data_IF_234651069162
#
_entry.id   IF_234651069162
#
_cell.length_a   1.000
_cell.length_b   1.000
_cell.length_c   1.000
_cell.angle_alpha   90.00
_cell.angle_beta   90.00
_cell.angle_gamma   90.00
#
_symmetry.space_group_name_H-M   'P 1'
#
loop_
_entity.id
_entity.type
_entity.pdbx_description
1 polymer ?
#
# COMPACT_ATOMS: atom_id res chain seq x y z
N UNK A 1 5.31 -13.23 5.07
CA UNK A 1 5.72 -12.30 5.57
C UNK A 1 6.73 -12.60 6.83
N UNK A 2 6.12 -13.42 7.82
CA UNK A 2 6.82 -13.35 9.08
C UNK A 2 8.39 -14.12 8.65
N UNK A 3 8.16 -15.22 7.95
CA UNK A 3 9.38 -16.14 7.55
C UNK A 3 10.48 -15.71 6.59
N UNK A 4 10.05 -14.73 5.73
CA UNK A 4 10.61 -14.56 4.52
C UNK A 4 11.16 -13.25 5.07
N UNK A 5 10.87 -12.70 6.48
CA UNK A 5 11.66 -11.71 7.42
C UNK A 5 12.50 -12.08 8.08
N UNK A 6 12.79 -13.42 8.51
CA UNK A 6 13.60 -13.79 9.41
C UNK A 6 14.93 -14.03 8.61
N UNK A 7 14.73 -14.38 7.30
CA UNK A 7 15.63 -14.86 6.25
C UNK A 7 17.11 -13.97 6.55
N UNK A 8 17.46 -12.65 6.68
CA UNK A 8 18.24 -11.83 7.03
C UNK A 8 19.44 -12.45 8.47
N UNK A 9 19.27 -13.33 9.02
CA UNK A 9 19.81 -14.15 10.32
C UNK A 9 20.12 -15.57 10.09
N UNK A 10 21.07 -15.66 9.24
CA UNK A 10 21.75 -16.72 9.19
C UNK A 10 22.46 -18.11 10.15
N UNK A 11 21.74 -17.43 11.00
CA UNK A 11 22.24 -18.62 12.72
C UNK A 11 21.65 -18.99 13.17
N UNK A 12 20.51 -18.07 13.48
CA UNK A 12 19.55 -18.86 14.26
C UNK A 12 17.75 -17.79 14.07
N UNK A 13 16.89 -17.96 13.50
CA UNK A 13 15.85 -17.77 13.75
C UNK A 13 14.98 -17.77 15.04
N UNK A 14 15.31 -16.54 15.47
CA UNK A 14 14.61 -15.79 16.59
C UNK A 14 13.10 -15.58 16.36
N UNK A 15 12.55 -17.08 16.33
CA UNK A 15 11.24 -16.53 16.29
C UNK A 15 10.16 -15.89 17.43
N UNK A 16 10.26 -14.31 16.64
CA UNK A 16 9.15 -13.84 18.33
C UNK A 16 7.90 -13.87 17.72
N UNK A 17 6.70 -14.51 18.33
CA UNK A 17 5.37 -14.78 18.23
C UNK A 17 4.69 -12.96 18.22
N UNK A 18 5.38 -12.05 18.70
CA UNK A 18 4.46 -10.68 18.72
C UNK A 18 4.63 -10.60 17.29
N UNK A 19 5.45 -10.62 16.39
CA UNK A 19 6.05 -10.22 15.29
C UNK A 19 4.92 -11.00 14.12
N UNK A 20 5.15 -12.17 14.40
CA UNK A 20 4.21 -12.98 13.73
C UNK A 20 2.68 -12.52 13.95
N UNK A 21 2.06 -11.85 15.35
CA UNK A 21 1.01 -11.54 15.47
C UNK A 21 0.55 -9.92 14.54
N UNK A 22 1.92 -9.54 14.68
CA UNK A 22 1.60 -7.78 13.98
C UNK A 22 1.58 -8.12 12.46
N UNK A 23 2.11 -9.16 12.09
CA UNK A 23 1.96 -9.68 10.59
C UNK A 23 0.52 -9.71 10.09
N UNK A 24 -0.26 -10.32 11.01
CA UNK A 24 -1.27 -11.00 10.74
C UNK A 24 -2.64 -9.91 10.97
N UNK A 25 -1.87 -8.61 11.69
CA UNK A 25 -2.69 -7.65 12.01
C UNK A 25 -2.58 -7.14 11.03
N UNK A 26 -1.59 -6.45 9.96
CA UNK A 26 -1.67 -5.98 8.71
C UNK A 26 -1.64 -6.63 8.10
N UNK A 27 -2.31 -7.85 7.43
CA UNK A 27 -2.73 -8.37 6.53
C UNK A 27 -4.36 -7.76 6.60
N UNK A 28 -5.41 -8.33 8.30
CA UNK A 28 -6.79 -7.90 7.82
C UNK A 28 -6.35 -6.62 7.28
N UNK A 29 -5.44 -5.52 8.05
CA UNK A 29 -5.66 -4.07 7.60
C UNK A 29 -6.00 -4.05 5.98
N UNK A 30 -4.76 -4.96 4.96
CA UNK A 30 -5.33 -5.01 3.91
C UNK A 30 -5.85 -5.21 3.22
N UNK A 31 -6.48 -6.20 3.64
CA UNK A 31 -8.04 -6.72 3.38
C UNK A 31 -8.87 -6.10 3.15
N UNK A 32 -8.47 -5.41 4.76
CA UNK A 32 -9.84 -4.26 5.25
C UNK A 32 -10.00 -2.77 4.13
N UNK A 33 -8.66 -2.73 3.70
CA UNK A 33 -8.50 -1.75 2.81
C UNK A 33 -8.52 -1.79 1.26
N UNK A 34 -8.35 -2.92 0.83
CA UNK A 34 -9.37 -3.89 -0.63
C UNK A 34 -10.47 -3.59 -0.62
N UNK A 35 -10.94 -4.44 0.60
CA UNK A 35 -12.50 -4.48 0.89
C UNK A 35 -13.42 -2.85 0.23
N UNK A 36 -12.50 -1.39 0.99
CA UNK A 36 -12.87 -0.40 1.06
C UNK A 36 -12.61 0.34 -0.39
N UNK A 37 -10.87 -0.28 -1.14
CA UNK A 37 -11.39 -0.03 -2.38
C UNK A 37 -11.58 -0.11 -3.76
N UNK A 38 -11.98 -1.87 -3.60
CA UNK A 38 -12.48 -2.57 -5.22
C UNK A 38 -14.08 -1.73 -5.26
N UNK A 39 -14.74 -1.81 -4.43
CA UNK A 39 -16.08 -1.11 -5.13
C UNK A 39 -16.06 0.03 -5.98
N UNK A 40 -14.76 0.86 -5.72
CA UNK A 40 -15.16 2.29 -5.88
C UNK A 40 -14.41 2.11 -7.45
N UNK A 41 -13.57 1.10 -8.14
CA UNK A 41 -13.47 1.30 -9.26
C UNK A 41 -14.48 0.70 -10.55
N UNK A 42 -15.98 -0.13 -9.80
CA UNK A 42 -16.45 -0.41 -10.76
C UNK A 42 -16.30 -1.59 -11.28
N UNK A 43 -17.68 -2.27 -11.66
CA UNK A 43 -17.78 -3.75 -12.31
C UNK A 43 -16.65 -3.77 -13.50
N UNK A 44 -16.36 -2.94 -14.01
CA UNK A 44 -15.88 -3.74 -15.60
C UNK A 44 -14.02 -1.93 -15.93
N UNK A 45 -13.98 -2.32 -14.22
CA UNK A 45 -12.25 -1.74 -14.16
C UNK A 45 -11.21 -2.37 -14.80
N UNK A 46 -10.93 -1.87 -16.01
CA UNK A 46 -9.68 -2.57 -16.59
C UNK A 46 -8.88 -0.97 -16.84
N UNK A 47 -7.53 -1.58 -15.85
CA UNK A 47 -6.37 -0.62 -16.14
C UNK A 47 -6.08 -0.24 -17.27
N UNK A 48 -6.23 1.19 -17.62
CA UNK A 48 -5.79 1.66 -19.04
C UNK A 48 -4.44 1.91 -18.92
N UNK A 49 -4.03 2.50 -17.79
CA UNK A 49 -2.63 3.06 -17.31
C UNK A 49 -3.19 4.26 -17.04
N UNK A 50 -1.88 5.11 -16.31
CA UNK A 50 -2.19 6.21 -16.33
C UNK A 50 -2.18 7.35 -17.74
N UNK A 51 -2.98 8.00 -18.03
CA UNK A 51 -3.02 8.60 -18.95
C UNK A 51 -1.80 9.52 -18.77
N UNK A 52 -1.33 10.31 -19.87
CA UNK A 52 -0.20 11.21 -20.01
C UNK A 52 -0.67 12.99 -18.99
N UNK A 53 -1.82 12.75 -19.25
CA UNK A 53 -2.49 14.14 -19.27
C UNK A 53 -3.28 14.06 -17.79
N UNK A 54 -3.12 12.96 -16.97
CA UNK A 54 -4.15 12.93 -15.76
C UNK A 54 -3.21 14.20 -14.58
N UNK A 55 -4.79 14.76 -14.73
CA UNK A 55 -4.46 15.89 -13.27
C UNK A 55 -4.51 15.00 -12.11
N UNK A 56 -3.38 14.61 -11.62
CA UNK A 56 -2.91 14.03 -10.34
C UNK A 56 -2.88 15.04 -8.96
N UNK A 57 -3.27 15.03 -8.16
CA UNK A 57 -2.99 15.76 -6.93
C UNK A 57 -1.95 15.66 -6.32
N UNK A 58 -1.04 16.41 -5.72
CA UNK A 58 -0.18 16.04 -4.79
C UNK A 58 0.31 15.09 -4.23
N UNK A 59 -1.11 14.56 -3.39
CA UNK A 59 -0.86 13.53 -2.54
C UNK A 59 -0.61 12.10 -3.47
N UNK A 60 -1.36 12.03 -4.76
CA UNK A 60 -1.13 10.90 -5.91
C UNK A 60 0.26 10.95 -6.24
N UNK A 61 0.67 12.40 -6.90
CA UNK A 61 2.26 12.21 -6.64
C UNK A 61 2.87 11.56 -6.01
N UNK A 62 2.86 11.64 -4.96
CA UNK A 62 3.46 11.47 -3.22
C UNK A 62 3.62 9.92 -3.40
N UNK A 63 2.63 9.13 -3.89
CA UNK A 63 2.46 7.82 -3.14
C UNK A 63 2.68 7.23 -4.35
N UNK A 64 2.82 7.68 -6.03
CA UNK A 64 3.49 7.03 -6.88
C UNK A 64 4.90 6.99 -6.90
N UNK A 65 5.64 8.09 -6.35
CA UNK A 65 6.82 8.52 -5.91
C UNK A 65 7.17 7.44 -5.00
N UNK A 66 6.66 7.10 -3.90
CA UNK A 66 6.65 5.80 -2.97
C UNK A 66 6.48 4.28 -3.44
N UNK A 67 5.57 4.61 -3.77
CA UNK A 67 5.74 3.43 -4.84
C UNK A 67 6.63 2.92 -5.53
N UNK A 68 6.92 3.51 -6.76
CA UNK A 68 8.36 3.59 -7.12
C UNK A 68 9.75 3.75 -6.62
N UNK A 69 10.22 4.05 -5.51
CA UNK A 69 10.90 3.56 -4.58
C UNK A 69 11.18 2.18 -4.01
N UNK A 70 9.90 1.78 -2.91
CA UNK A 70 9.69 0.88 -2.81
C UNK A 70 9.83 -0.78 -3.76
N UNK A 71 9.46 -0.48 -4.86
CA UNK A 71 9.07 -1.23 -6.44
C UNK A 71 10.84 -1.50 -6.62
N UNK A 72 11.31 -0.21 -6.23
CA UNK A 72 13.32 -0.52 -6.64
C UNK A 72 13.99 -1.47 -5.80
N UNK A 73 13.56 -1.09 -4.44
CA UNK A 73 14.19 -1.49 -3.44
C UNK A 73 13.59 -3.29 -3.11
N UNK A 74 12.57 -3.54 -3.54
CA UNK A 74 12.27 -4.45 -3.46
C UNK A 74 12.69 -5.62 -4.47
N UNK A 75 12.84 -5.31 -5.69
CA UNK A 75 13.43 -5.48 -6.66
C UNK A 75 14.65 -6.03 -6.27
N UNK A 76 15.32 -5.19 -6.01
CA UNK A 76 16.83 -5.23 -5.77
C UNK A 76 17.28 -6.39 -4.34
N UNK A 77 16.56 -6.22 -3.23
CA UNK A 77 16.30 -7.12 -2.47
C UNK A 77 15.83 -8.72 -3.06
N UNK A 78 14.94 -8.70 -4.10
CA UNK A 78 14.95 -10.00 -4.55
C UNK A 78 16.12 -10.42 -5.53
N UNK A 79 16.94 -9.71 -6.31
CA UNK A 79 17.67 -10.13 -7.03
C UNK A 79 18.98 -10.20 -6.33
N UNK A 80 19.11 -9.66 -5.29
CA UNK A 80 20.46 -9.83 -4.25
C UNK A 80 19.89 -11.41 -3.55
N UNK A 81 18.48 -12.22 -3.78
CA UNK A 81 18.20 -12.70 -2.17
C UNK A 81 18.15 -12.44 -1.13
N UNK A 82 18.25 -11.48 -1.00
CA UNK A 82 17.89 -10.90 -0.05
C UNK A 82 16.44 -10.13 0.71
N UNK A 83 15.39 -11.79 0.94
CA UNK A 83 13.93 -11.87 0.88
C UNK A 83 13.71 -10.63 1.93
N UNK A 84 14.69 -10.52 3.31
CA UNK A 84 14.20 -9.95 4.46
C UNK A 84 13.89 -8.06 3.75
N UNK A 85 14.83 -7.79 2.83
CA UNK A 85 14.87 -6.11 2.90
C UNK A 85 13.62 -6.17 1.97
N UNK A 86 13.15 -7.28 0.74
CA UNK A 86 12.15 -7.25 0.06
C UNK A 86 11.16 -6.96 1.03
N UNK A 87 11.08 -7.78 1.74
CA UNK A 87 10.11 -7.61 2.81
C UNK A 87 9.81 -6.94 3.75
N UNK A 88 10.62 -5.84 3.97
CA UNK A 88 10.97 -4.57 4.57
C UNK A 88 10.38 -3.67 3.87
N UNK A 89 10.57 -3.85 2.60
CA UNK A 89 10.35 -2.63 1.79
C UNK A 89 9.00 -2.22 1.69
N UNK A 90 8.51 -3.32 1.29
CA UNK A 90 6.72 -3.78 0.55
C UNK A 90 6.11 -3.55 1.79
N UNK A 91 6.41 -3.69 2.78
CA UNK A 91 5.80 -3.83 4.21
C UNK A 91 5.79 -2.17 4.49
N UNK A 92 7.00 -1.28 4.46
CA UNK A 92 6.94 0.41 4.81
C UNK A 92 5.81 0.83 4.03
N UNK A 93 6.15 0.37 2.87
CA UNK A 93 5.01 1.27 1.60
C UNK A 93 3.53 0.67 1.84
N UNK A 94 3.17 -0.17 2.43
CA UNK A 94 2.11 -0.46 2.65
C UNK A 94 1.29 0.05 3.72
N UNK A 95 2.33 -0.41 4.86
CA UNK A 95 1.50 0.39 6.19
C UNK A 95 1.80 1.09 6.01
N UNK A 96 2.56 1.55 6.29
CA UNK A 96 3.24 3.35 6.65
C UNK A 96 2.78 4.40 5.54
N UNK A 97 3.84 4.46 4.20
CA UNK A 97 2.89 5.28 3.34
C UNK A 97 1.57 5.06 2.35
N UNK A 98 0.83 4.07 2.05
CA UNK A 98 -0.17 3.68 1.86
C UNK A 98 -1.45 3.86 2.96
N UNK A 99 -1.45 3.39 3.81
CA UNK A 99 -2.53 3.02 4.63
C UNK A 99 -2.51 4.15 5.74
N UNK A 100 -1.49 4.66 6.71
CA UNK A 100 -1.48 5.41 7.53
C UNK A 100 -1.82 7.20 6.51
N UNK A 101 -0.94 7.64 5.85
CA UNK A 101 -0.95 8.55 4.84
C UNK A 101 -2.07 8.73 4.18
N UNK A 102 -1.95 7.79 2.95
CA UNK A 102 -2.03 8.33 1.61
C UNK A 102 -3.73 7.76 1.07
N UNK A 103 -4.28 6.80 2.47
CA UNK A 103 -5.89 6.18 2.44
C UNK A 103 -6.45 7.25 3.33
N UNK A 104 -6.21 7.92 4.10
CA UNK A 104 -6.67 8.93 5.02
C UNK A 104 -7.13 10.05 4.55
N UNK A 105 -6.03 10.38 3.22
CA UNK A 105 -5.82 11.45 2.36
C UNK A 105 -7.10 11.23 1.41
N UNK A 106 -7.09 9.75 0.96
CA UNK A 106 -7.96 9.86 0.09
C UNK A 106 -9.53 9.61 0.62
N UNK A 107 -10.02 9.26 1.26
CA UNK A 107 -10.68 9.35 2.52
C UNK A 107 -11.57 10.69 2.45
N UNK A 108 -10.30 11.79 2.80
CA UNK A 108 -11.31 13.13 2.64
C UNK A 108 -11.51 13.61 1.44
N UNK A 109 -11.36 13.36 0.67
CA UNK A 109 -11.23 13.37 -0.95
C UNK A 109 -12.71 12.96 -1.51
N UNK A 110 -13.05 12.03 -1.13
CA UNK A 110 -14.39 10.81 -1.59
C UNK A 110 -15.25 11.45 -0.55
N UNK A 111 -15.45 12.40 0.45
CA UNK A 111 -15.93 12.83 1.35
C UNK A 111 -16.53 14.37 0.99
N UNK A 112 -15.83 14.92 0.28
CA UNK A 112 -15.78 16.89 -0.19
C UNK A 112 -16.55 16.02 -1.57
N UNK A 113 -16.03 15.14 -2.50
CA UNK A 113 -16.96 15.02 -3.74
C UNK A 113 -18.19 14.58 -3.49
N UNK A 114 -18.63 13.95 -2.78
CA UNK A 114 -20.20 13.30 -1.62
C UNK A 114 -20.66 14.19 -1.83
N UNK A 115 -20.12 15.65 -0.61
CA UNK A 115 -20.50 16.99 -0.32
C UNK A 115 -21.05 17.54 -1.49
N UNK A 116 -20.25 18.03 -2.66
CA UNK A 116 -20.47 18.66 -3.75
C UNK A 116 -21.68 18.42 -4.34
N UNK A 117 -21.32 16.75 -4.60
CA UNK A 117 -22.87 16.51 -5.76
C UNK A 117 -24.26 16.57 -4.78
N UNK A 118 -24.38 16.54 -3.44
CA UNK A 118 -25.08 16.76 -2.97
C UNK A 118 -25.79 18.41 -2.87
N UNK A 119 -24.92 19.23 -2.90
CA UNK A 119 -25.32 20.75 -3.30
C UNK A 119 -25.64 21.18 -4.39
N UNK A 120 -25.28 20.08 -5.43
CA UNK A 120 -25.30 20.64 -6.71
C UNK A 120 -27.04 19.68 -7.53
N UNK A 121 -27.36 19.19 -6.51
CA UNK A 121 -28.87 18.47 -6.27
C UNK A 121 -29.72 19.80 -5.96
N UNK A 122 -29.71 20.53 -5.36
CA UNK A 122 -30.87 21.34 -4.69
C UNK A 122 -30.27 22.78 -5.13
#
# INVERSE_FOLDING_TARGET
>A
FGLLAYTGQARSVNLDINRVVSYRYFCNKLWNVMKFALPNFGENFKSRGLPLDAKLEWEDKWILSRLSEAAGAANKGIKDFSFSDATTATYNFWLYDFCDYYLELVKKRFRALEEQDSSSSR
#
